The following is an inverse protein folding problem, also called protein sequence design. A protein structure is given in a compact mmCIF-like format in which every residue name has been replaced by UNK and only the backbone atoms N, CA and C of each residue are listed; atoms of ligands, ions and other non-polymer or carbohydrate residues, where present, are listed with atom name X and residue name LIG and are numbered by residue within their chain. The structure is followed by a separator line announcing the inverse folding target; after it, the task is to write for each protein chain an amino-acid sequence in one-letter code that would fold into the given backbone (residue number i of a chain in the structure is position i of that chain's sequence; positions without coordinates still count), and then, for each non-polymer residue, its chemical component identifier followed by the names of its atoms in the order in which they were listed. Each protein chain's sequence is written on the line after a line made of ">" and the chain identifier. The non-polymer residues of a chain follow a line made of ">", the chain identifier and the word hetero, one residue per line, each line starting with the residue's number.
data_IF_561066154564
#
_entry.id   IF_561066154564
#
_cell.length_a   1.000
_cell.length_b   1.000
_cell.length_c   1.000
_cell.angle_alpha   90.00
_cell.angle_beta   90.00
_cell.angle_gamma   90.00
#
_symmetry.space_group_name_H-M   'P 1'
#
loop_
_entity.id
_entity.type
_entity.pdbx_description
1 polymer ?
#
# COMPACT_ATOMS: atom_id res chain seq x y z
N UNK A 1 3.72 -0.70 -22.67
CA UNK A 1 3.96 -0.59 -24.48
C UNK A 1 3.74 1.18 -25.14
N UNK A 2 4.58 1.69 -25.35
CA UNK A 2 4.77 3.18 -26.15
C UNK A 2 4.41 2.60 -27.69
N UNK A 3 4.78 1.51 -28.23
CA UNK A 3 4.85 0.98 -29.72
C UNK A 3 6.38 1.38 -29.94
N UNK A 4 7.42 1.78 -28.83
CA UNK A 4 8.65 1.99 -29.00
C UNK A 4 9.74 1.25 -28.56
N UNK A 5 9.24 1.92 -26.44
CA UNK A 5 9.40 1.33 -25.17
C UNK A 5 8.38 0.91 -24.46
N UNK A 6 8.81 0.04 -23.46
CA UNK A 6 8.13 -0.25 -22.26
C UNK A 6 8.09 0.93 -21.49
N UNK A 7 7.59 1.81 -21.10
CA UNK A 7 7.53 2.83 -19.95
C UNK A 7 6.76 2.21 -18.47
N UNK A 8 7.46 2.42 -17.36
CA UNK A 8 6.94 2.03 -16.34
C UNK A 8 5.50 3.14 -15.77
N UNK A 9 4.22 2.32 -15.88
CA UNK A 9 3.07 3.05 -15.41
C UNK A 9 2.59 2.32 -14.49
N UNK A 10 1.55 2.80 -13.15
CA UNK A 10 1.41 2.18 -12.10
C UNK A 10 -0.69 1.43 -12.34
N UNK A 11 -1.09 0.92 -11.70
CA UNK A 11 -2.19 0.53 -12.22
C UNK A 11 -3.02 1.64 -12.07
N UNK A 12 -2.97 2.90 -11.17
CA UNK A 12 -3.14 4.01 -10.86
C UNK A 12 -3.62 5.06 -12.24
N UNK A 13 -2.31 4.65 -12.76
CA UNK A 13 -2.33 5.70 -14.00
C UNK A 13 -3.19 5.11 -15.01
N UNK A 14 -3.41 4.10 -15.38
CA UNK A 14 -4.60 3.20 -16.64
C UNK A 14 -5.70 3.47 -15.68
N UNK A 15 -6.38 3.88 -14.78
CA UNK A 15 -7.59 3.87 -14.53
C UNK A 15 -8.39 2.88 -13.29
N UNK A 16 -7.15 2.31 -12.65
CA UNK A 16 -7.94 1.29 -12.12
C UNK A 16 -7.95 1.90 -10.64
N UNK A 17 -9.05 1.25 -10.16
CA UNK A 17 -9.76 1.73 -8.95
C UNK A 17 -10.25 0.35 -7.90
N UNK A 18 -9.73 0.30 -7.24
CA UNK A 18 -9.72 -0.90 -6.05
C UNK A 18 -11.01 -0.60 -4.92
N UNK A 19 -12.16 -1.18 -5.09
CA UNK A 19 -13.37 -0.83 -4.55
C UNK A 19 -13.70 -1.95 -3.12
N UNK A 20 -13.38 -1.29 -2.41
CA UNK A 20 -13.62 -2.37 -0.77
C UNK A 20 -14.91 -2.53 -0.63
N UNK A 21 -14.71 -4.08 0.20
CA UNK A 21 -16.16 -4.32 0.76
C UNK A 21 -17.46 -5.08 -0.42
N UNK A 22 -17.12 -4.84 -1.30
CA UNK A 22 -18.05 -5.19 -2.49
C UNK A 22 -17.00 -6.73 -3.31
N UNK A 23 -17.60 -7.69 -3.68
CA UNK A 23 -16.83 -8.96 -4.02
C UNK A 23 -16.69 -8.76 -5.91
N UNK A 24 -17.72 -7.45 -6.06
CA UNK A 24 -17.49 -7.66 -7.65
C UNK A 24 -18.55 -6.56 -8.60
N UNK A 25 -19.48 -6.40 -7.57
CA UNK A 25 -20.44 -4.97 -8.21
C UNK A 25 -19.79 -3.56 -7.54
N UNK A 26 -20.33 -3.11 -8.15
CA UNK A 26 -20.33 -1.03 -7.94
C UNK A 26 -20.88 -0.68 -6.56
N UNK A 27 -20.28 -0.29 -5.61
CA UNK A 27 -20.85 0.20 -4.53
C UNK A 27 -22.09 1.26 -5.07
N UNK A 28 -23.12 1.82 -4.81
CA UNK A 28 -24.00 2.26 -4.96
C UNK A 28 -23.49 4.00 -4.38
N UNK A 29 -22.55 4.21 -3.03
CA UNK A 29 -22.23 5.06 -2.40
C UNK A 29 -20.72 4.57 -2.48
N UNK A 30 -19.64 4.74 -3.50
CA UNK A 30 -18.21 5.09 -2.78
C UNK A 30 -18.06 6.36 -2.42
N UNK A 31 -17.16 6.02 -1.39
CA UNK A 31 -16.40 7.03 -1.08
C UNK A 31 -14.78 6.80 -0.95
N UNK A 32 -13.78 7.86 -1.91
CA UNK A 32 -12.80 8.19 -2.04
C UNK A 32 -11.77 8.08 -1.16
N UNK A 33 -10.78 7.67 -1.46
CA UNK A 33 -9.29 7.43 0.20
C UNK A 33 -8.64 8.83 -0.91
N UNK A 34 -7.67 8.87 0.16
CA UNK A 34 -6.98 9.52 -0.14
C UNK A 34 -6.04 9.50 -1.37
N UNK A 35 -6.01 10.56 -2.60
CA UNK A 35 -5.62 10.66 -3.86
C UNK A 35 -3.86 9.68 -3.52
N UNK A 36 -2.95 10.43 -2.81
CA UNK A 36 -1.71 9.66 -2.79
C UNK A 36 -1.45 8.43 -1.83
N UNK A 37 -2.54 7.61 -1.76
CA UNK A 37 -2.39 6.47 -1.32
C UNK A 37 -1.35 5.33 -1.88
N UNK A 38 -0.61 4.89 -1.31
CA UNK A 38 0.52 4.14 -1.04
C UNK A 38 0.38 2.73 -0.63
N UNK A 39 0.48 1.87 -0.86
CA UNK A 39 0.91 0.15 -0.70
C UNK A 39 2.10 -0.45 -0.96
N UNK A 40 2.60 -0.49 0.51
CA UNK A 40 3.50 -1.36 0.86
C UNK A 40 3.35 -2.95 0.40
N UNK A 41 4.42 -3.17 -0.63
CA UNK A 41 4.30 -5.21 -1.18
C UNK A 41 5.29 -5.77 -1.11
N UNK A 42 5.40 -6.70 -1.04
CA UNK A 42 6.90 -7.36 -1.11
C UNK A 42 7.44 -7.37 -2.53
N UNK A 43 6.54 -6.73 -3.64
CA UNK A 43 6.97 -6.47 -4.83
C UNK A 43 7.76 -5.16 -5.00
N UNK A 44 7.11 -4.32 -4.06
CA UNK A 44 7.48 -2.51 -4.13
C UNK A 44 6.33 -1.97 -3.47
N UNK A 45 6.67 -0.53 -3.92
CA UNK A 45 5.63 0.39 -3.44
C UNK A 45 5.02 0.80 -4.67
N UNK A 46 3.59 0.63 -4.38
CA UNK A 46 2.45 0.97 -5.75
C UNK A 46 1.77 2.21 -5.19
N UNK A 47 1.36 3.30 -5.87
CA UNK A 47 0.58 3.94 -5.74
C UNK A 47 -0.68 3.29 -6.20
N UNK A 48 -2.05 3.24 -5.70
CA UNK A 48 -3.85 2.81 -6.09
C UNK A 48 -4.19 3.74 -5.60
N UNK A 49 -5.35 3.60 -6.28
CA UNK A 49 -7.04 4.51 -6.10
C UNK A 49 -7.59 3.02 -5.33
N UNK A 50 -8.24 3.81 -4.19
CA UNK A 50 -8.98 2.88 -3.39
C UNK A 50 -10.63 3.73 -3.27
N UNK A 51 -11.62 2.75 -3.19
CA UNK A 51 -12.67 3.62 -2.88
C UNK A 51 -13.23 2.66 -1.78
N UNK A 52 -13.71 3.35 -0.26
CA UNK A 52 -14.71 2.43 0.10
C UNK A 52 -16.02 2.57 0.08
N UNK A 53 -16.36 1.29 0.91
CA UNK A 53 -18.09 1.61 0.61
C UNK A 53 -18.61 2.02 1.60
N UNK A 54 -19.83 3.15 1.79
CA UNK A 54 -20.09 4.13 2.06
C UNK A 54 -21.86 3.79 2.38
N UNK A 55 -22.47 2.16 1.97
CA UNK A 55 -23.63 1.65 2.19
C UNK A 55 -23.99 1.51 3.57
N UNK A 56 -25.66 1.94 3.80
CA UNK A 56 -26.28 2.08 5.71
C UNK A 56 -25.31 0.82 6.07
N UNK A 57 -24.67 -0.27 6.14
CA UNK A 57 -24.11 -1.07 7.24
C UNK A 57 -22.78 -1.01 6.61
N UNK A 58 -22.35 0.79 7.29
CA UNK A 58 -20.75 0.94 6.68
C UNK A 58 -19.90 0.39 7.62
N UNK A 59 -19.31 -0.04 7.70
CA UNK A 59 -17.92 -0.71 8.86
C UNK A 59 -16.89 0.49 8.70
N UNK A 60 -16.23 0.60 9.49
CA UNK A 60 -15.21 2.10 9.62
C UNK A 60 -14.13 1.80 8.35
N UNK A 61 -13.67 2.67 7.80
CA UNK A 61 -12.55 3.03 7.34
C UNK A 61 -11.47 1.65 7.55
N UNK A 62 -10.66 1.68 8.21
CA UNK A 62 -9.92 1.33 9.02
C UNK A 62 -9.78 -0.40 8.75
N UNK A 63 -11.04 -1.13 9.24
CA UNK A 63 -11.41 -2.28 8.84
C UNK A 63 -11.63 -2.90 7.58
N UNK A 64 -12.12 -1.96 6.81
CA UNK A 64 -12.43 -2.32 5.52
C UNK A 64 -11.55 -2.66 4.42
N UNK A 65 -10.23 -1.93 4.96
CA UNK A 65 -8.53 -2.12 4.92
C UNK A 65 -8.26 -3.17 5.27
N UNK A 66 -8.23 -3.80 6.88
CA UNK A 66 -7.89 -4.74 7.13
C UNK A 66 -8.64 -5.96 6.36
N UNK A 67 -9.91 -5.83 6.55
CA UNK A 67 -10.46 -7.17 5.72
C UNK A 67 -9.73 -7.49 4.28
N UNK A 68 -9.65 -6.46 3.80
CA UNK A 68 -8.87 -6.74 2.37
C UNK A 68 -7.29 -6.79 2.52
N UNK A 69 -6.97 -7.39 3.76
CA UNK A 69 -5.20 -7.75 4.01
C UNK A 69 -4.07 -6.43 3.97
N UNK A 70 -4.98 -5.18 4.35
CA UNK A 70 -4.19 -3.96 4.22
C UNK A 70 -3.72 -3.45 5.36
N UNK A 71 -3.08 -3.01 6.03
CA UNK A 71 -2.46 -2.55 7.49
C UNK A 71 -2.84 -1.18 7.36
N UNK A 72 -2.96 0.06 7.85
CA UNK A 72 -2.80 1.60 7.57
C UNK A 72 -2.27 2.14 8.76
N UNK A 73 -1.38 2.71 7.94
CA UNK A 73 -0.26 3.45 8.95
C UNK A 73 -0.66 4.55 9.91
N UNK A 74 -2.33 4.98 9.19
CA UNK A 74 -2.81 5.75 10.60
C UNK A 74 -4.16 5.52 10.63
N UNK A 75 -4.90 5.57 11.19
CA UNK A 75 -6.32 5.63 11.63
C UNK A 75 -7.12 6.79 10.94
N UNK A 76 -6.57 8.20 11.28
CA UNK A 76 -7.16 9.11 10.49
C UNK A 76 -7.34 9.48 9.40
N UNK A 77 -6.28 9.40 8.48
CA UNK A 77 -5.70 9.80 7.16
C UNK A 77 -4.70 9.23 6.65
N UNK A 78 -5.20 7.65 5.81
CA UNK A 78 -4.35 6.72 5.73
C UNK A 78 -3.85 7.54 4.08
N UNK A 79 -2.58 7.46 4.36
CA UNK A 79 -1.83 7.87 3.13
C UNK A 79 -0.91 6.67 2.69
N UNK A 80 -0.91 5.68 3.29
CA UNK A 80 0.38 4.50 3.13
C UNK A 80 -0.53 3.34 4.18
N UNK A 81 -0.65 2.32 3.32
CA UNK A 81 -0.81 0.73 4.03
C UNK A 81 0.32 0.03 3.57
N UNK A 82 0.67 -0.95 4.29
CA UNK A 82 1.14 -2.23 4.44
C UNK A 82 0.37 -3.64 3.72
N UNK A 83 0.81 -4.26 3.09
CA UNK A 83 0.02 -5.94 3.00
C UNK A 83 0.75 -6.36 4.51
N UNK A 84 -0.22 -7.48 4.70
CA UNK A 84 0.16 -8.21 5.57
C UNK A 84 1.20 -9.25 5.36
N UNK A 85 0.98 -9.55 4.62
CA UNK A 85 2.59 -10.15 3.91
C UNK A 85 3.40 -9.61 4.11
N UNK A 86 3.91 -8.22 3.56
CA UNK A 86 5.52 -7.54 3.80
C UNK A 86 5.30 -7.49 5.20
N UNK A 87 4.32 -7.43 6.31
CA UNK A 87 4.50 -6.70 7.92
C UNK A 87 5.39 -8.38 7.80
N UNK A 88 4.78 -9.41 7.83
CA UNK A 88 5.41 -10.86 8.31
C UNK A 88 6.41 -10.86 7.80
N UNK A 89 6.85 -10.93 6.52
CA UNK A 89 8.14 -11.00 5.65
C UNK A 89 9.25 -9.65 6.59
N UNK A 90 8.80 -8.77 7.04
CA UNK A 90 9.67 -8.21 7.81
C UNK A 90 9.89 -8.52 8.96
N UNK A 91 8.74 -8.99 9.77
CA UNK A 91 9.27 -9.36 11.22
C UNK A 91 10.28 -10.72 11.35
N UNK A 92 9.74 -11.61 9.96
CA UNK A 92 11.12 -12.78 9.91
C UNK A 92 12.27 -12.15 9.71
N UNK A 93 12.65 -11.28 8.85
CA UNK A 93 13.85 -10.89 8.45
C UNK A 93 14.74 -9.93 9.46
N UNK A 94 13.40 -9.52 10.82
CA UNK A 94 14.09 -8.56 11.45
C UNK A 94 14.56 -9.72 12.72
N UNK A 95 14.43 -11.22 12.54
CA UNK A 95 14.43 -12.09 13.71
C UNK A 95 15.77 -12.74 13.17
N UNK A 96 15.85 -13.05 12.02
CA UNK A 96 16.72 -14.09 11.32
C UNK A 96 17.92 -13.03 10.87
N UNK A 97 17.92 -12.41 10.41
CA UNK A 97 19.30 -11.09 9.34
C UNK A 97 19.23 -10.34 10.43
N UNK A 98 18.44 -10.12 11.69
CA UNK A 98 18.48 -8.60 12.34
C UNK A 98 18.37 -7.48 11.34
N UNK A 99 17.95 -7.78 10.38
CA UNK A 99 17.44 -6.99 9.28
C UNK A 99 16.89 -5.12 10.17
N UNK A 100 17.58 -3.98 9.56
CA UNK A 100 17.14 -2.80 10.24
C UNK A 100 15.83 -2.37 9.16
N UNK A 101 14.74 -1.89 9.98
CA UNK A 101 13.33 -0.83 8.95
C UNK A 101 14.61 0.01 7.88
N UNK A 102 15.43 0.41 7.93
CA UNK A 102 16.30 1.44 7.08
C UNK A 102 16.48 0.77 5.86
N UNK A 103 17.33 -0.62 6.04
CA UNK A 103 17.32 -1.77 5.00
C UNK A 103 16.50 -2.04 4.30
N UNK A 104 15.55 -2.60 5.17
CA UNK A 104 14.20 -3.15 4.44
C UNK A 104 13.71 -2.08 3.70
N UNK A 105 13.27 -0.56 4.31
CA UNK A 105 12.26 0.43 3.02
C UNK A 105 13.50 0.51 2.36
N UNK A 106 15.10 0.94 1.87
CA UNK A 106 15.79 0.83 1.11
C UNK A 106 15.74 -0.32 0.21
N UNK A 107 15.48 -1.56 0.38
CA UNK A 107 15.09 -3.07 -0.48
C UNK A 107 13.94 -2.27 -1.48
N UNK A 108 12.96 -2.45 -0.47
CA UNK A 108 11.68 -2.01 -1.01
C UNK A 108 11.70 -0.92 -2.02
N UNK A 109 12.30 0.49 -1.78
CA UNK A 109 12.58 1.44 -3.00
C UNK A 109 13.31 0.82 -4.06
N UNK A 110 14.27 0.17 -3.54
CA UNK A 110 15.29 -0.85 -4.95
C UNK A 110 14.04 -1.38 -5.99
N UNK A 111 13.26 -1.95 -5.14
CA UNK A 111 12.78 -3.14 -5.90
C UNK A 111 11.18 -2.55 -6.42
N UNK A 112 11.16 -1.30 -6.22
CA UNK A 112 10.11 -0.10 -6.97
C UNK A 112 10.52 0.22 -7.95
N UNK A 113 11.83 1.11 -7.61
CA UNK A 113 12.79 1.28 -9.08
C UNK A 113 14.45 0.81 -8.68
N UNK A 114 15.27 0.58 -9.67
CA UNK A 114 15.87 0.43 -8.96
C UNK A 114 17.42 0.88 -9.93
N UNK A 115 16.44 1.80 -10.33
CA UNK A 115 17.71 2.98 -11.11
C UNK A 115 17.85 4.32 -10.58
N UNK A 116 17.48 4.79 -9.17
CA UNK A 116 17.35 5.24 -8.74
C UNK A 116 17.20 6.75 -8.85
N UNK A 117 16.97 6.86 -10.24
CA UNK A 117 15.84 7.92 -10.58
C UNK A 117 15.41 8.99 -9.88
N UNK A 118 13.96 7.85 -9.44
CA UNK A 118 13.04 8.61 -8.75
C UNK A 118 13.17 7.79 -7.51
N UNK A 119 13.12 9.57 -6.78
CA UNK A 119 13.39 9.08 -5.21
C UNK A 119 12.02 9.25 -4.72
N UNK A 120 11.39 7.55 -3.85
CA UNK A 120 10.13 7.59 -3.47
C UNK A 120 10.79 8.06 -2.17
N UNK A 121 9.36 8.86 -1.63
CA UNK A 121 8.91 9.31 -0.13
C UNK A 121 9.21 8.03 1.02
N UNK A 122 10.65 8.23 1.91
CA UNK A 122 10.58 7.09 2.68
C UNK A 122 9.87 6.87 3.32
N UNK A 123 9.66 5.51 3.57
CA UNK A 123 8.58 4.37 3.99
C UNK A 123 8.81 4.52 5.99
N UNK A 124 10.56 4.93 6.30
CA UNK A 124 10.88 4.27 7.00
C UNK A 124 10.14 4.49 8.97
N UNK A 125 9.69 5.82 8.69
CA UNK A 125 9.05 6.29 9.84
C UNK A 125 7.29 5.46 10.04
N UNK A 126 6.61 5.14 8.99
CA UNK A 126 5.29 4.66 8.25
C UNK A 126 6.03 2.97 9.11
N UNK A 127 7.09 2.50 8.36
CA UNK A 127 7.14 0.98 8.44
C UNK A 127 7.41 0.81 10.36
N UNK A 128 7.81 1.42 11.04
CA UNK A 128 8.44 1.50 12.53
C UNK A 128 7.02 1.60 12.80
N UNK A 129 5.91 2.86 12.66
CA UNK A 129 4.78 2.68 13.32
C UNK A 129 3.99 1.74 13.14
N UNK A 130 3.99 1.07 12.20
CA UNK A 130 3.00 0.00 11.87
C UNK A 130 3.81 -1.37 12.55
N UNK A 131 5.24 -1.56 12.63
CA UNK A 131 5.67 -2.48 13.48
C UNK A 131 5.31 -2.87 15.27
N UNK A 132 5.17 -1.58 15.23
CA UNK A 132 5.07 -0.98 17.01
C UNK A 132 3.47 -1.27 17.36
N UNK A 133 2.69 -1.77 16.47
CA UNK A 133 1.46 -2.23 16.18
C UNK A 133 1.27 -3.15 16.03
N UNK A 134 1.82 -3.94 15.12
CA UNK A 134 1.86 -5.48 14.69
C UNK A 134 1.95 -6.45 15.80
#
# INVERSE_FOLDING_TARGET
>A
WTGLYFTATTLKAIGLCVQLNHQSLKCPVPISCHVKLRILHTTGIHDVAVDYCGCEQQIPQHIQLLQCGWYPASQQVVKTCATFQLLKMFHLLSLVSKTTTYNFCHMLERMSDNTGLNMLPSCRAVLMHMLIQW
#
